data_IF_572074497383
#
_entry.id   IF_572074497383
#
_cell.length_a   1.000
_cell.length_b   1.000
_cell.length_c   1.000
_cell.angle_alpha   90.00
_cell.angle_beta   90.00
_cell.angle_gamma   90.00
#
_symmetry.space_group_name_H-M   'P 1'
#
loop_
_entity.id
_entity.type
_entity.pdbx_description
1 polymer ?
#
# COMPACT_ATOMS: atom_id res chain seq x y z
N UNK A 1 -47.93 -13.84 -24.93
CA UNK A 1 -47.22 -13.07 -25.50
C UNK A 1 -47.47 -11.52 -24.29
N UNK A 2 -46.49 -12.13 -22.68
CA UNK A 2 -46.94 -11.04 -22.17
C UNK A 2 -45.75 -9.64 -22.22
N UNK A 3 -46.07 -8.44 -22.97
CA UNK A 3 -45.53 -7.28 -22.85
C UNK A 3 -44.90 -6.65 -21.81
N UNK A 4 -46.07 -6.20 -21.27
CA UNK A 4 -46.22 -5.04 -20.22
C UNK A 4 -46.05 -5.92 -19.05
N UNK A 5 -45.49 -6.83 -18.39
CA UNK A 5 -45.14 -6.77 -17.02
C UNK A 5 -43.88 -6.09 -16.34
N UNK A 6 -44.44 -4.66 -15.79
CA UNK A 6 -43.15 -3.94 -15.00
C UNK A 6 -42.61 -4.82 -14.39
N UNK A 7 -41.74 -4.97 -14.48
CA UNK A 7 -40.45 -5.46 -13.23
C UNK A 7 -40.69 -5.67 -11.78
N UNK A 8 -40.89 -6.46 -11.27
CA UNK A 8 -41.14 -6.40 -9.16
C UNK A 8 -39.92 -5.59 -8.70
N UNK A 9 -40.09 -5.02 -7.91
CA UNK A 9 -38.65 -4.61 -7.34
C UNK A 9 -37.99 -5.27 -6.95
N UNK A 10 -38.01 -6.91 -6.24
CA UNK A 10 -37.28 -7.76 -6.34
C UNK A 10 -36.49 -8.21 -7.59
N UNK A 11 -37.13 -8.55 -8.62
CA UNK A 11 -36.47 -8.90 -10.22
C UNK A 11 -35.79 -7.27 -10.89
N UNK A 12 -35.67 -5.99 -10.43
CA UNK A 12 -34.99 -5.10 -10.43
C UNK A 12 -34.01 -5.08 -9.73
N UNK A 13 -34.14 -5.30 -8.29
CA UNK A 13 -32.80 -5.14 -7.15
C UNK A 13 -31.95 -6.60 -7.54
N UNK A 14 -32.99 -7.79 -7.70
CA UNK A 14 -32.09 -9.16 -8.75
C UNK A 14 -30.79 -8.98 -9.99
N UNK A 15 -31.48 -8.13 -10.86
CA UNK A 15 -30.89 -7.58 -12.01
C UNK A 15 -29.81 -6.35 -11.88
N UNK A 16 -30.07 -5.48 -11.03
CA UNK A 16 -29.43 -4.94 -10.79
C UNK A 16 -27.93 -5.42 -10.29
N UNK A 17 -28.20 -6.28 -8.66
CA UNK A 17 -27.30 -6.89 -8.19
C UNK A 17 -26.30 -7.81 -9.30
N UNK A 18 -27.37 -8.25 -10.34
CA UNK A 18 -26.06 -9.13 -11.22
C UNK A 18 -25.47 -8.32 -12.33
N UNK A 19 -25.91 -7.27 -12.53
CA UNK A 19 -25.00 -6.08 -13.52
C UNK A 19 -24.47 -5.41 -12.49
N UNK A 20 -24.19 -5.01 -11.64
CA UNK A 20 -23.01 -4.72 -10.37
C UNK A 20 -22.13 -5.07 -10.22
N UNK A 21 -22.07 -7.06 -9.47
CA UNK A 21 -21.53 -7.97 -9.67
C UNK A 21 -20.65 -8.28 -10.81
N UNK A 22 -20.90 -8.30 -12.06
CA UNK A 22 -20.53 -8.66 -13.59
C UNK A 22 -19.34 -7.23 -13.56
N UNK A 23 -20.18 -5.83 -13.33
CA UNK A 23 -19.22 -4.54 -13.86
C UNK A 23 -18.18 -4.41 -12.41
N UNK A 24 -18.28 -5.02 -11.42
CA UNK A 24 -17.23 -4.74 -10.09
C UNK A 24 -16.11 -5.98 -10.86
N UNK A 25 -16.70 -7.37 -11.26
CA UNK A 25 -15.69 -8.02 -11.36
C UNK A 25 -14.76 -7.90 -12.70
N UNK A 26 -15.67 -7.02 -13.83
CA UNK A 26 -14.55 -6.83 -15.06
C UNK A 26 -13.57 -5.62 -14.67
N UNK A 27 -14.11 -4.21 -13.80
CA UNK A 27 -13.19 -3.49 -13.40
C UNK A 27 -11.89 -3.61 -12.58
N UNK A 28 -12.36 -4.86 -11.65
CA UNK A 28 -11.37 -5.61 -11.09
C UNK A 28 -10.11 -6.02 -11.80
N UNK A 29 -10.17 -6.93 -12.50
CA UNK A 29 -9.65 -7.54 -13.58
C UNK A 29 -8.87 -6.30 -14.13
N UNK A 30 -9.33 -5.12 -15.15
CA UNK A 30 -8.97 -4.53 -15.59
C UNK A 30 -7.73 -3.89 -14.81
N UNK A 31 -8.27 -3.80 -13.47
CA UNK A 31 -7.11 -3.17 -12.35
C UNK A 31 -6.18 -3.76 -11.98
N UNK A 32 -6.50 -5.68 -12.23
CA UNK A 32 -5.26 -5.88 -11.92
C UNK A 32 -4.11 -6.36 -13.01
N UNK A 33 -4.98 -6.10 -14.08
CA UNK A 33 -3.95 -5.39 -15.22
C UNK A 33 -2.90 -4.36 -14.86
N UNK A 34 -3.21 -3.41 -14.84
CA UNK A 34 -2.94 -2.19 -14.54
C UNK A 34 -1.55 -2.02 -13.32
N UNK A 35 -2.17 -3.12 -12.49
CA UNK A 35 -0.86 -3.22 -11.38
C UNK A 35 -0.11 -3.82 -11.73
N UNK A 36 -0.13 -4.75 -12.52
CA UNK A 36 0.94 -5.49 -13.27
C UNK A 36 1.58 -4.72 -13.53
N UNK A 37 1.45 -3.91 -14.87
CA UNK A 37 1.90 -3.24 -15.45
C UNK A 37 2.72 -2.46 -14.48
N UNK A 38 2.43 -1.63 -13.63
CA UNK A 38 2.93 -0.42 -12.49
C UNK A 38 4.55 -1.91 -12.02
N UNK A 39 3.93 -3.02 -11.41
CA UNK A 39 5.14 -3.45 -11.09
C UNK A 39 5.90 -4.07 -12.00
N UNK A 40 5.88 -3.85 -12.97
CA UNK A 40 6.82 -4.14 -14.26
C UNK A 40 7.62 -3.18 -14.23
N UNK A 41 6.54 -1.95 -14.40
CA UNK A 41 7.61 -0.57 -14.37
C UNK A 41 8.08 0.10 -13.37
N UNK A 42 7.45 -0.53 -11.98
CA UNK A 42 8.39 -0.22 -10.47
C UNK A 42 9.95 -1.30 -10.63
N UNK A 43 9.93 -2.53 -11.28
CA UNK A 43 11.20 -3.22 -11.27
C UNK A 43 11.82 -2.82 -11.92
N UNK A 44 12.10 -2.68 -13.51
CA UNK A 44 12.35 -1.99 -14.75
C UNK A 44 13.15 -0.35 -14.05
N UNK A 45 12.54 0.61 -13.24
CA UNK A 45 13.05 1.92 -12.45
C UNK A 45 14.23 1.71 -11.67
N UNK A 46 13.56 0.56 -10.10
CA UNK A 46 14.31 0.10 -9.59
C UNK A 46 16.00 -0.34 -10.38
N UNK A 47 15.70 -1.18 -11.40
CA UNK A 47 17.02 -1.54 -12.14
C UNK A 47 17.49 -0.65 -12.39
N UNK A 48 17.33 0.17 -13.18
CA UNK A 48 18.10 1.27 -13.52
C UNK A 48 18.60 2.53 -12.65
N UNK A 49 17.96 2.54 -11.17
CA UNK A 49 18.26 3.25 -10.34
C UNK A 49 19.72 2.47 -9.78
N UNK A 50 19.22 1.16 -9.81
CA UNK A 50 20.62 0.21 -9.13
C UNK A 50 21.75 0.21 -9.59
N UNK A 51 21.18 0.66 -11.57
CA UNK A 51 22.58 0.38 -11.85
C UNK A 51 23.60 1.71 -11.95
N UNK A 52 22.57 3.07 -11.95
CA UNK A 52 23.22 4.15 -12.17
C UNK A 52 24.02 5.15 -11.10
N UNK A 53 23.20 4.44 -9.58
CA UNK A 53 24.12 3.91 -8.35
C UNK A 53 25.07 3.45 -8.48
N UNK A 54 25.77 2.47 -8.96
CA UNK A 54 26.97 1.58 -9.47
C UNK A 54 28.08 2.75 -10.12
N UNK A 55 27.18 3.77 -10.83
CA UNK A 55 28.20 4.61 -11.11
C UNK A 55 28.94 5.10 -10.29
N UNK A 56 30.44 5.56 -11.01
CA UNK A 56 31.78 6.20 -10.19
C UNK A 56 31.15 8.16 -9.52
N UNK A 57 30.39 8.09 -10.33
CA UNK A 57 29.80 9.65 -10.24
C UNK A 57 28.34 9.86 -9.84
N UNK A 58 27.91 8.43 -8.77
CA UNK A 58 26.28 8.36 -8.48
C UNK A 58 26.02 9.01 -7.03
N UNK A 59 27.00 10.24 -6.18
CA UNK A 59 25.79 11.10 -5.95
C UNK A 59 25.66 12.88 -6.13
N UNK A 60 26.17 12.88 -7.45
CA UNK A 60 26.03 13.58 -8.12
C UNK A 60 25.15 13.76 -9.46
N UNK A 61 24.18 12.59 -9.57
CA UNK A 61 23.70 12.41 -10.72
C UNK A 61 22.43 12.71 -11.15
N UNK A 62 22.15 13.85 -11.76
CA UNK A 62 20.55 14.55 -11.38
C UNK A 62 19.51 13.44 -11.64
N UNK A 63 20.05 12.65 -12.60
CA UNK A 63 19.14 11.81 -12.98
C UNK A 63 18.18 10.40 -11.67
N UNK A 64 19.17 10.36 -11.01
CA UNK A 64 18.84 9.25 -9.74
C UNK A 64 17.62 9.98 -9.02
N UNK A 65 17.53 11.50 -8.81
CA UNK A 65 16.86 11.77 -8.20
C UNK A 65 15.06 11.87 -9.06
N UNK A 66 15.37 11.82 -10.59
CA UNK A 66 14.43 12.10 -11.14
C UNK A 66 13.71 10.36 -11.38
N UNK A 67 14.61 9.44 -11.35
CA UNK A 67 14.09 7.70 -11.27
C UNK A 67 13.46 7.70 -9.84
N UNK A 68 14.15 8.60 -8.62
CA UNK A 68 13.45 8.02 -7.33
C UNK A 68 11.66 8.78 -7.40
N UNK A 69 11.88 10.03 -7.68
CA UNK A 69 10.62 10.57 -7.85
C UNK A 69 9.50 9.63 -8.67
N UNK A 70 10.03 9.09 -10.15
CA UNK A 70 9.24 8.20 -10.39
C UNK A 70 9.00 6.78 -9.83
N UNK A 71 10.00 6.48 -9.00
CA UNK A 71 9.53 5.09 -8.61
C UNK A 71 8.67 5.48 -7.19
N UNK A 72 8.53 6.66 -6.67
CA UNK A 72 7.77 6.94 -5.78
C UNK A 72 6.15 6.96 -6.22
N UNK A 73 6.16 7.94 -7.41
CA UNK A 73 4.70 8.10 -8.07
C UNK A 73 4.50 6.77 -8.23
N UNK A 74 5.32 5.55 -9.02
CA UNK A 74 4.97 4.02 -9.28
C UNK A 74 3.85 3.77 -8.29
N UNK A 75 5.03 3.72 -7.36
CA UNK A 75 4.41 2.89 -5.99
C UNK A 75 2.84 3.49 -5.34
N UNK A 76 3.25 5.04 -5.26
CA UNK A 76 1.97 5.65 -5.00
C UNK A 76 0.16 5.20 -5.59
N UNK A 77 1.02 5.25 -7.06
CA UNK A 77 -0.21 4.97 -8.45
C UNK A 77 -0.74 3.52 -8.09
N UNK A 78 0.25 2.91 -8.05
CA UNK A 78 -0.12 1.59 -7.56
C UNK A 78 -0.86 1.05 -6.30
N UNK A 79 -0.67 1.87 -5.12
CA UNK A 79 -1.16 1.49 -4.19
C UNK A 79 -2.79 2.76 -3.88
N UNK A 80 -2.61 3.27 -4.62
CA UNK A 80 -4.34 3.73 -5.05
C UNK A 80 -4.85 2.78 -5.95
N UNK A 81 -4.64 2.07 -7.13
CA UNK A 81 -5.04 1.09 -7.85
C UNK A 81 -5.36 0.31 -6.71
N UNK A 82 -4.60 -0.52 -5.65
CA UNK A 82 -4.90 -1.13 -4.80
C UNK A 82 -6.23 -1.22 -4.03
N UNK A 83 -6.42 0.27 -3.69
CA UNK A 83 -7.24 0.76 -2.52
C UNK A 83 -8.63 0.59 -3.59
N UNK A 84 -8.93 1.54 -4.51
CA UNK A 84 -9.92 1.93 -5.68
C UNK A 84 -10.14 0.24 -5.99
N UNK A 85 -9.74 -0.76 -6.15
CA UNK A 85 -9.96 -1.94 -6.16
C UNK A 85 -10.86 -2.66 -5.16
N UNK A 86 -10.50 -2.52 -3.70
CA UNK A 86 -11.21 -2.19 -2.44
C UNK A 86 -12.40 -2.12 -2.28
N UNK A 87 -11.75 -0.78 -2.84
CA UNK A 87 -13.37 -0.14 -2.81
C UNK A 87 -14.66 -0.13 -3.49
N UNK A 88 -14.22 -0.57 -4.99
CA UNK A 88 -15.08 -1.26 -5.87
C UNK A 88 -15.32 -2.79 -5.52
N UNK A 89 -15.20 -3.59 -4.73
CA UNK A 89 -14.93 -5.19 -4.33
C UNK A 89 -16.49 -4.06 -3.25
N UNK A 90 -16.32 -3.49 -2.01
CA UNK A 90 -17.07 -2.97 -1.26
C UNK A 90 -18.39 -2.85 -1.49
N UNK A 91 -18.41 -2.11 -2.94
CA UNK A 91 -19.46 -1.75 -3.61
C UNK A 91 -20.36 -2.62 -4.59
N UNK A 92 -19.46 -3.59 -4.85
CA UNK A 92 -20.21 -5.23 -5.02
C UNK A 92 -20.86 -5.86 -4.34
N UNK A 93 -20.43 -5.34 -2.87
CA UNK A 93 -21.11 -5.74 -1.68
C UNK A 93 -22.25 -5.18 -1.19
N UNK A 94 -21.77 -3.90 -1.35
CA UNK A 94 -23.16 -3.15 -0.89
C UNK A 94 -24.22 -3.18 -1.89
N UNK A 95 -24.18 -3.66 -3.63
CA UNK A 95 -24.90 -4.03 -4.22
C UNK A 95 -25.28 -5.04 -3.51
N UNK A 96 -24.96 -6.57 -3.31
CA UNK A 96 -25.35 -7.10 -2.47
C UNK A 96 -26.55 -7.45 -1.47
N UNK A 97 -25.90 -6.65 -0.55
CA UNK A 97 -26.79 -6.28 0.66
C UNK A 97 -28.24 -5.49 0.38
N UNK A 98 -28.34 -4.26 -0.37
CA UNK A 98 -29.34 -3.96 -1.00
C UNK A 98 -30.44 -4.33 -0.96
N UNK A 99 -29.75 -5.41 -2.31
CA UNK A 99 -30.58 -6.35 -3.39
C UNK A 99 -31.06 -7.79 -1.92
N UNK A 100 -30.29 -8.01 -1.01
CA UNK A 100 -31.09 -8.97 -0.18
C UNK A 100 -32.07 -7.84 0.83
N UNK A 101 -31.64 -6.66 1.18
CA UNK A 101 -32.56 -5.65 1.96
C UNK A 101 -34.04 -5.83 1.02
N UNK A 102 -34.23 -5.50 -0.13
CA UNK A 102 -35.47 -5.74 -1.46
C UNK A 102 -35.83 -6.75 -0.79
N UNK A 103 -35.41 -7.90 -1.00
CA UNK A 103 -36.15 -8.82 -1.02
C UNK A 103 -36.97 -9.24 0.20
N UNK A 104 -36.17 -8.58 1.60
CA UNK A 104 -36.86 -8.87 2.90
C UNK A 104 -37.81 -8.28 2.84
N UNK A 105 -37.92 -7.06 2.27
CA UNK A 105 -38.65 -5.80 2.55
C UNK A 105 -39.81 -6.75 1.91
N UNK A 106 -39.60 -7.12 0.53
CA UNK A 106 -40.82 -7.40 0.11
C UNK A 106 -41.72 -8.59 0.67
N UNK A 107 -40.79 -9.29 1.37
CA UNK A 107 -40.89 -10.48 1.86
C UNK A 107 -41.90 -10.20 3.13
N UNK A 108 -42.06 -9.64 4.07
CA UNK A 108 -42.28 -8.50 5.42
C UNK A 108 -43.39 -8.26 4.95
N UNK A 109 -43.98 -7.69 3.40
CA UNK A 109 -44.49 -6.96 2.74
C UNK A 109 -45.64 -8.03 2.69
N UNK A 110 -45.49 -8.46 1.63
CA UNK A 110 -46.21 -10.50 1.41
C UNK A 110 -47.15 -11.01 2.64
N UNK A 111 -45.97 -11.10 3.61
CA UNK A 111 -46.25 -11.31 4.82
C UNK A 111 -47.38 -11.30 5.89
N UNK A 112 -46.77 -9.53 6.22
CA UNK A 112 -47.71 -8.66 6.40
C UNK A 112 -49.33 -8.40 5.79
N UNK A 113 -48.96 -8.50 4.46
CA UNK A 113 -50.33 -8.41 3.75
C UNK A 113 -51.06 -9.61 3.61
N UNK A 114 -50.54 -10.88 3.95
CA UNK A 114 -51.11 -12.24 4.60
C UNK A 114 -51.91 -12.38 5.79
N UNK A 115 -51.09 -11.47 6.69
CA UNK A 115 -51.28 -11.40 8.03
C UNK A 115 -52.24 -10.67 8.28
N UNK A 116 -52.48 -9.24 7.53
CA UNK A 116 -53.68 -8.66 7.29
C UNK A 116 -54.96 -8.86 7.34
N UNK A 117 -54.77 -10.38 6.15
CA UNK A 117 -56.05 -10.91 5.84
C UNK A 117 -55.97 -12.46 7.12
N UNK A 118 -55.62 -12.56 7.53
CA UNK A 118 -55.33 -13.42 8.72
C UNK A 118 -55.77 -12.62 9.93
N UNK A 119 -55.20 -11.14 10.58
CA UNK A 119 -55.08 -11.05 12.05
C UNK A 119 -55.32 -9.52 11.81
N UNK A 120 -56.72 -9.35 12.03
CA UNK A 120 -57.63 -7.78 12.28
C UNK A 120 -57.73 -7.52 13.97
N UNK A 121 -56.21 -7.91 14.65
CA UNK A 121 -56.26 -7.76 15.81
C UNK A 121 -55.14 -7.68 16.52
N UNK A 122 -53.96 -8.04 15.67
CA UNK A 122 -52.50 -8.17 16.07
C UNK A 122 -51.34 -7.06 15.34
N UNK A 123 -50.94 -6.40 16.37
CA UNK A 123 -49.57 -5.82 16.05
C UNK A 123 -48.66 -4.84 15.04
N UNK A 124 -49.62 -4.12 14.65
CA UNK A 124 -49.10 -3.37 13.32
C UNK A 124 -47.93 -2.07 14.47
N UNK A 125 -48.14 -1.55 15.44
CA UNK A 125 -47.30 -1.43 16.11
C UNK A 125 -46.03 -1.64 16.30
N UNK A 126 -46.02 -3.26 16.72
CA UNK A 126 -44.55 -3.85 16.70
C UNK A 126 -43.64 -3.31 15.48
N UNK A 127 -44.12 -4.07 13.94
CA UNK A 127 -43.57 -3.63 13.11
C UNK A 127 -43.21 -2.05 12.33
N UNK A 128 -44.10 -1.66 13.10
CA UNK A 128 -43.72 -0.16 12.98
C UNK A 128 -42.39 0.36 13.77
N UNK A 129 -42.16 -0.44 14.87
CA UNK A 129 -41.12 0.37 15.42
C UNK A 129 -39.92 -1.03 15.23
N UNK A 130 -39.67 -2.01 14.31
CA UNK A 130 -38.59 -2.90 13.79
C UNK A 130 -38.48 -1.98 12.59
N UNK A 131 -39.09 -1.28 11.78
CA UNK A 131 -39.09 -0.80 10.69
C UNK A 131 -38.02 0.88 11.22
N UNK A 132 -38.59 1.44 12.31
CA UNK A 132 -37.36 2.24 12.30
C UNK A 132 -36.11 2.71 13.38
N UNK A 133 -36.42 1.43 13.56
CA UNK A 133 -34.76 0.81 14.04
C UNK A 133 -34.10 0.47 12.98
N UNK A 134 -34.73 -0.33 12.05
CA UNK A 134 -33.97 -0.67 11.10
C UNK A 134 -33.48 0.26 10.42
N UNK A 135 -34.35 1.25 10.37
CA UNK A 135 -33.90 2.70 9.35
C UNK A 135 -32.46 3.57 10.23
N UNK A 136 -32.36 3.62 11.34
CA UNK A 136 -31.36 4.10 12.35
C UNK A 136 -30.34 3.26 12.17
N UNK A 137 -30.30 1.87 12.16
CA UNK A 137 -29.32 0.98 12.33
C UNK A 137 -28.48 1.58 10.70
N UNK A 138 -29.15 1.26 9.22
CA UNK A 138 -28.72 1.55 7.80
C UNK A 138 -28.22 2.84 7.80
N UNK A 139 -28.27 3.92 8.94
CA UNK A 139 -28.03 5.32 8.67
C UNK A 139 -26.78 5.34 9.30
N UNK A 140 -26.61 4.45 10.65
CA UNK A 140 -25.14 4.56 11.83
C UNK A 140 -24.47 3.62 10.62
N UNK A 141 -24.52 2.65 9.75
CA UNK A 141 -23.96 1.78 8.92
C UNK A 141 -23.50 2.97 7.96
N UNK A 142 -24.46 3.59 7.26
CA UNK A 142 -23.98 4.85 6.34
C UNK A 142 -22.73 5.63 6.72
N UNK A 143 -22.82 6.66 7.82
CA UNK A 143 -21.71 7.05 8.74
C UNK A 143 -20.47 6.71 8.50
N UNK A 144 -20.75 5.26 9.05
CA UNK A 144 -19.04 4.66 9.20
C UNK A 144 -18.48 4.39 8.00
N UNK A 145 -18.98 4.06 7.09
CA UNK A 145 -18.55 3.59 5.52
C UNK A 145 -18.21 5.09 5.64
N UNK A 146 -18.87 6.10 5.54
CA UNK A 146 -18.14 7.43 4.97
C UNK A 146 -16.59 7.98 5.46
N UNK A 147 -16.86 8.14 7.24
CA UNK A 147 -15.66 8.06 8.24
C UNK A 147 -14.20 7.34 7.65
N UNK A 148 -14.93 6.16 6.96
CA UNK A 148 -13.66 4.94 7.28
C UNK A 148 -13.10 5.55 5.69
N UNK A 149 -13.58 5.96 4.35
CA UNK A 149 -13.35 6.23 3.36
C UNK A 149 -12.74 7.40 3.43
N UNK A 150 -13.32 8.80 4.61
CA UNK A 150 -12.18 9.73 4.98
C UNK A 150 -10.92 9.15 5.32
N UNK A 151 -11.06 8.42 6.04
CA UNK A 151 -9.89 8.07 6.69
C UNK A 151 -8.35 7.67 5.79
N UNK A 152 -8.98 6.68 5.07
CA UNK A 152 -8.43 6.06 3.89
C UNK A 152 -7.81 7.13 2.73
N UNK A 153 -8.82 8.31 2.28
CA UNK A 153 -8.90 9.28 1.86
C UNK A 153 -7.43 10.77 2.14
N UNK A 154 -7.53 10.68 3.33
CA UNK A 154 -6.29 11.48 4.32
C UNK A 154 -4.98 10.65 4.27
N UNK A 155 -5.13 9.54 4.34
CA UNK A 155 -3.77 8.91 4.13
C UNK A 155 -3.20 8.49 2.84
N UNK A 156 -4.18 8.77 1.87
CA UNK A 156 -3.34 9.34 0.55
C UNK A 156 -2.93 10.48 0.18
N UNK A 157 -3.36 11.80 0.56
CA UNK A 157 -2.52 12.76 0.57
C UNK A 157 -1.40 13.40 0.85
N UNK A 158 -0.66 13.34 -0.32
CA UNK A 158 0.53 13.85 -0.87
C UNK A 158 1.44 14.96 -1.20
N UNK A 159 1.77 15.44 0.49
CA UNK A 159 2.63 16.38 0.64
C UNK A 159 3.84 15.81 0.75
N UNK A 160 4.39 14.76 1.08
CA UNK A 160 5.42 13.93 0.97
C UNK A 160 6.44 13.53 -0.47
N UNK A 161 5.90 14.01 -1.13
CA UNK A 161 6.67 13.33 -2.57
C UNK A 161 7.87 13.24 -2.47
N UNK A 162 8.59 14.82 -2.08
CA UNK A 162 10.26 14.82 -2.43
C UNK A 162 10.79 14.44 -1.43
N UNK A 163 10.20 14.98 -0.09
CA UNK A 163 11.03 14.19 1.07
C UNK A 163 11.52 12.71 1.13
N UNK A 164 10.19 11.96 0.47
CA UNK A 164 10.16 10.19 0.25
C UNK A 164 11.08 10.31 -1.16
N UNK A 165 11.21 10.87 -2.28
CA UNK A 165 12.32 10.16 -3.37
C UNK A 165 13.85 10.71 -2.88
N UNK A 166 13.68 11.82 -1.95
CA UNK A 166 15.06 11.92 -1.16
C UNK A 166 15.63 11.15 -0.43
N UNK A 167 14.66 10.36 0.28
CA UNK A 167 14.90 9.21 1.32
C UNK A 167 15.45 7.84 0.43
N UNK A 168 14.80 7.80 -0.81
CA UNK A 168 14.61 6.58 -1.40
C UNK A 168 15.99 6.64 -2.42
N UNK A 169 16.19 7.67 -2.04
CA UNK A 169 17.49 7.68 -3.30
C UNK A 169 18.68 7.46 -1.85
N UNK A 170 18.57 7.90 -1.19
CA UNK A 170 19.35 7.65 0.08
C UNK A 170 19.67 6.28 0.45
N UNK A 171 18.37 5.61 0.29
CA UNK A 171 18.45 3.90 1.05
C UNK A 171 19.35 3.30 0.24
N UNK A 172 18.78 3.47 -1.30
CA UNK A 172 19.09 2.52 -2.51
C UNK A 172 20.97 3.06 -2.42
N UNK A 173 21.73 4.10 -2.05
CA UNK A 173 22.96 3.89 -2.15
C UNK A 173 23.30 3.46 -1.04
N UNK A 174 23.06 3.69 0.34
CA UNK A 174 23.31 2.86 1.33
C UNK A 174 23.28 1.22 0.66
N UNK A 175 22.41 0.74 0.41
CA UNK A 175 22.26 -0.16 0.33
C UNK A 175 23.29 -0.81 -0.64
N UNK A 176 23.61 -0.06 -1.64
CA UNK A 176 24.60 -0.19 -2.50
C UNK A 176 26.16 -0.34 -2.14
N UNK A 177 26.35 0.65 -1.24
CA UNK A 177 27.45 0.97 -0.33
C UNK A 177 28.10 -0.31 0.42
N UNK A 178 26.93 -0.98 1.06
CA UNK A 178 27.00 -2.53 1.93
C UNK A 178 26.97 -3.09 0.70
N UNK A 179 26.16 -3.49 -0.09
CA UNK A 179 26.58 -5.06 -0.78
C UNK A 179 27.94 -4.54 -1.46
N UNK A 180 28.64 -3.36 -2.33
CA UNK A 180 30.03 -3.31 -2.33
C UNK A 180 31.12 -3.97 -1.39
N UNK A 181 30.91 -3.20 -0.08
CA UNK A 181 31.76 -3.68 1.49
C UNK A 181 31.60 -5.18 1.21
N UNK A 182 30.22 -5.87 1.35
CA UNK A 182 30.02 -7.19 1.52
C UNK A 182 30.80 -7.74 0.41
N UNK A 183 30.83 -7.48 -1.28
CA UNK A 183 31.77 -8.10 -1.83
C UNK A 183 33.08 -8.04 -2.11
N UNK A 184 33.46 -6.93 -1.47
CA UNK A 184 35.20 -6.83 -1.20
C UNK A 184 35.90 -7.27 -0.14
N UNK A 185 34.53 -7.86 1.28
CA UNK A 185 35.31 -8.44 2.16
C UNK A 185 35.12 -9.90 1.69
N UNK A 186 34.82 -10.39 0.84
CA UNK A 186 34.91 -12.24 0.27
C UNK A 186 35.78 -11.90 -0.75
N UNK A 187 36.14 -10.98 -1.39
CA UNK A 187 37.49 -11.19 -1.75
C UNK A 187 38.71 -11.18 -1.30
N UNK A 188 38.95 -12.10 -0.27
CA UNK A 188 40.36 -12.32 0.32
C UNK A 188 41.42 -11.51 -0.68
N UNK A 189 42.13 -10.72 0.17
CA UNK A 189 43.42 -9.78 -0.58
C UNK A 189 44.24 -10.71 -0.74
N UNK A 190 44.58 -11.12 -2.33
CA UNK A 190 45.78 -12.08 -2.56
C UNK A 190 47.05 -11.48 -1.37
N UNK A 191 47.02 -12.45 -0.34
CA UNK A 191 48.21 -12.57 0.54
C UNK A 191 49.27 -12.73 -0.64
N UNK A 192 50.02 -12.16 -1.09
CA UNK A 192 50.93 -12.28 -1.99
C UNK A 192 52.23 -12.11 -0.48
N UNK A 193 52.56 -13.63 -0.35
CA UNK A 193 53.35 -13.70 0.29
C UNK A 193 54.61 -13.91 -0.39
N UNK A 194 55.13 -12.77 -0.35
CA UNK A 194 56.68 -12.23 -1.19
C UNK A 194 57.68 -13.23 0.11
N UNK A 195 58.49 -14.13 -0.30
CA UNK A 195 59.20 -15.10 0.45
C UNK A 195 60.26 -13.89 1.05
N UNK A 196 60.60 -14.12 2.06
CA UNK A 196 61.65 -13.38 2.85
C UNK A 196 62.92 -13.07 2.00
N UNK A 197 63.85 -12.09 2.20
CA UNK A 197 65.07 -11.94 1.93
C UNK A 197 65.51 -10.60 2.96
N UNK A 198 66.34 -11.11 4.07
CA UNK A 198 66.54 -10.54 4.91
C UNK A 198 68.00 -9.53 5.07
N UNK A 199 67.37 -8.05 5.48
CA UNK A 199 68.29 -6.85 5.77
C UNK A 199 67.80 -6.15 7.27
N UNK A 200 68.57 -5.77 8.05
CA UNK A 200 68.37 -5.52 9.35
C UNK A 200 67.81 -4.08 10.34
N UNK A 201 67.25 -4.57 11.45
CA UNK A 201 66.68 -3.87 12.28
C UNK A 201 67.09 -2.27 12.26
N UNK A 202 65.97 -1.42 12.10
CA UNK A 202 65.91 -0.03 12.04
C UNK A 202 64.86 0.03 13.47
N UNK A 203 65.28 0.84 14.83
CA UNK A 203 64.30 0.93 15.51
C UNK A 203 63.04 2.10 15.65
N UNK A 204 62.14 1.41 16.11
CA UNK A 204 60.96 2.75 16.20
C UNK A 204 61.61 3.97 17.16
N UNK A 205 60.89 5.13 16.18
CA UNK A 205 62.00 6.35 16.96
C UNK A 205 60.72 7.11 18.17
N UNK A 206 60.27 6.01 18.73
CA UNK A 206 58.98 6.41 19.71
C UNK A 206 59.54 6.13 21.42
N UNK A 207 60.76 5.61 21.64
CA UNK A 207 60.73 5.18 23.06
C UNK A 207 61.81 5.87 23.70
N UNK A 208 62.60 6.67 22.63
CA UNK A 208 63.69 7.60 23.07
C UNK A 208 63.14 8.32 24.13
N UNK A 209 62.18 9.54 23.54
CA UNK A 209 61.93 10.35 23.93
C UNK A 209 60.94 10.28 25.29
N UNK A 210 60.81 9.48 25.93
CA UNK A 210 60.45 9.17 27.28
C UNK A 210 61.07 9.81 28.27
N UNK A 211 62.61 9.86 28.51
CA UNK A 211 62.86 10.15 29.67
C UNK A 211 63.35 11.48 29.58
N UNK A 212 63.03 12.65 28.60
CA UNK A 212 63.45 13.59 28.11
C UNK A 212 62.18 15.00 28.74
N UNK A 213 60.92 13.99 28.52
CA UNK A 213 59.54 14.78 29.45
C UNK A 213 59.51 14.28 30.86
N UNK A 214 60.16 13.52 31.54
CA UNK A 214 60.33 12.82 32.87
C UNK A 214 61.05 14.10 33.26
N UNK A 215 62.10 14.52 32.95
CA UNK A 215 63.26 15.89 33.55
C UNK A 215 62.71 17.16 33.49
N UNK A 216 61.52 17.37 32.71
CA UNK A 216 60.94 18.42 32.05
C UNK A 216 60.37 18.22 33.42
N UNK A 217 59.31 17.91 33.80
CA UNK A 217 58.31 17.86 34.50
C UNK A 217 59.31 18.53 36.12
N UNK A 218 60.48 17.24 36.37
CA UNK A 218 60.52 17.20 38.08
C UNK A 218 61.78 18.85 38.17
N UNK A 219 61.59 19.87 37.19
CA UNK A 219 62.17 21.24 37.17
C UNK A 219 60.99 22.27 37.33
N UNK A 220 60.38 22.09 37.80
CA UNK A 220 59.19 22.96 37.92
C UNK A 220 58.74 22.75 39.45
#
# INVERSE_FOLDING_TARGET
MNWFKKETPKEAAMKAKREARKEVRSNQRDMDREIRELDRQEKQITMELKQRAKGANSSSDPTLKTLAKQLVQVRQQRSKLVGAKAQLGAMGMHAQVTASQVAAVQAVGSVTDAMKVANKQLNVKETTKIMTEFQRENERLAVKSEMMDDVLMDAFDSEGMEEEADQVTNQVLAELGVEMDQQMVGLDAPKTKVGAEEVPAETDPIEDALPDLRARLNAL
#
